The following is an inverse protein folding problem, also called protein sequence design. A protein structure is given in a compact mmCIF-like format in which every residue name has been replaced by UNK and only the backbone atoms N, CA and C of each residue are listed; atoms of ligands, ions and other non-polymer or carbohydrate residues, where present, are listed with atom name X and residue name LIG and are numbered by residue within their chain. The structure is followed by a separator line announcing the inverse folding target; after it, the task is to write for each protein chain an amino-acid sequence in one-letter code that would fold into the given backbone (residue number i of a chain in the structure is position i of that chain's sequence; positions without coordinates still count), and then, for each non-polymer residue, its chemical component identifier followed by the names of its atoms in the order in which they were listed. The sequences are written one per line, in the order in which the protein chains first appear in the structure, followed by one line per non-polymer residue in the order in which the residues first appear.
data_IF_111864779920
#
_entry.id   IF_111864779920
#
_cell.length_a   1.000
_cell.length_b   1.000
_cell.length_c   1.000
_cell.angle_alpha   90.00
_cell.angle_beta   90.00
_cell.angle_gamma   90.00
#
_symmetry.space_group_name_H-M   'P 1'
#
loop_
_entity.id
_entity.type
_entity.pdbx_description
1 polymer ?
#
# COMPACT_ATOMS: atom_id res chain seq x y z
N UNK A 1 -15.92 22.73 34.72
CA UNK A 1 -15.56 23.50 33.72
C UNK A 1 -14.29 22.60 32.70
N UNK A 2 -14.77 21.66 32.16
CA UNK A 2 -13.90 20.58 31.53
C UNK A 2 -14.25 20.95 29.92
N UNK A 3 -13.66 21.71 29.19
CA UNK A 3 -13.03 21.77 27.97
C UNK A 3 -12.65 20.43 27.29
N UNK A 4 -13.88 19.59 26.77
CA UNK A 4 -13.22 18.32 26.48
C UNK A 4 -12.58 18.93 24.42
N UNK A 5 -11.68 19.23 23.82
CA UNK A 5 -11.33 19.45 22.47
C UNK A 5 -11.77 18.38 21.72
N UNK A 6 -12.44 19.12 20.73
CA UNK A 6 -13.71 17.93 20.04
C UNK A 6 -12.16 17.75 19.03
N UNK A 7 -11.70 17.39 18.71
CA UNK A 7 -10.17 16.72 17.77
C UNK A 7 -11.39 16.08 16.23
N UNK A 8 -11.47 17.36 15.87
CA UNK A 8 -11.60 16.19 14.73
C UNK A 8 -10.69 16.10 13.68
N UNK A 9 -10.95 14.33 13.81
CA UNK A 9 -9.86 13.84 12.34
C UNK A 9 -10.40 14.28 10.99
N UNK A 10 -9.99 15.52 10.54
CA UNK A 10 -9.66 15.60 9.15
C UNK A 10 -8.98 15.00 8.65
N UNK A 11 -10.27 14.01 8.25
CA UNK A 11 -9.61 13.12 6.65
C UNK A 11 -9.20 13.87 6.06
N UNK A 12 -7.74 13.88 5.41
CA UNK A 12 -7.19 14.04 4.76
C UNK A 12 -7.31 13.42 4.10
N UNK A 13 -8.74 12.99 2.71
CA UNK A 13 -8.41 12.36 1.68
C UNK A 13 -8.31 13.94 0.87
N UNK A 14 -6.63 13.64 0.80
CA UNK A 14 -6.20 14.19 -1.10
C UNK A 14 -6.76 13.83 -2.09
N UNK A 15 -7.99 14.30 -2.08
CA UNK A 15 -8.73 14.73 -3.56
C UNK A 15 -7.60 15.31 -4.23
N UNK A 16 -6.55 14.41 -5.16
CA UNK A 16 -6.55 14.34 -6.39
C UNK A 16 -7.91 15.13 -7.17
N UNK A 17 -7.68 16.36 -7.10
CA UNK A 17 -8.79 17.06 -7.91
C UNK A 17 -8.27 16.66 -9.43
N UNK A 18 -8.28 15.46 -9.72
CA UNK A 18 -8.34 15.27 -11.52
C UNK A 18 -8.58 16.38 -12.30
N UNK A 19 -7.27 17.25 -12.34
CA UNK A 19 -7.30 17.88 -13.32
C UNK A 19 -7.33 17.68 -14.62
N UNK A 20 -8.53 17.41 -15.28
CA UNK A 20 -9.31 17.58 -16.83
C UNK A 20 -10.07 15.94 -17.02
N UNK A 21 -11.50 15.73 -16.98
CA UNK A 21 -11.88 14.39 -17.79
C UNK A 21 -11.53 14.35 -18.93
N UNK A 22 -10.81 15.09 -19.58
CA UNK A 22 -10.13 15.28 -20.98
C UNK A 22 -9.13 14.99 -21.53
N UNK A 23 -7.76 15.05 -20.36
CA UNK A 23 -6.70 14.87 -20.68
C UNK A 23 -6.10 13.46 -20.91
N UNK A 24 -5.10 13.18 -22.27
CA UNK A 24 -4.56 11.69 -21.77
C UNK A 24 -3.97 11.56 -20.49
N UNK A 25 -4.28 10.81 -19.54
CA UNK A 25 -3.63 9.95 -18.33
C UNK A 25 -2.35 10.21 -18.82
N UNK A 26 -1.41 11.17 -17.57
CA UNK A 26 0.02 11.26 -18.30
C UNK A 26 0.71 10.16 -18.22
N UNK A 27 1.43 9.61 -19.02
CA UNK A 27 2.89 8.48 -19.10
C UNK A 27 4.15 8.85 -17.94
N UNK A 28 4.38 8.17 -17.38
CA UNK A 28 5.50 7.59 -16.51
C UNK A 28 6.52 6.81 -16.36
N UNK A 29 7.74 6.97 -16.36
CA UNK A 29 9.07 5.77 -16.37
C UNK A 29 9.34 5.55 -15.03
N UNK A 30 9.94 5.09 -15.54
CA UNK A 30 10.64 4.47 -13.86
C UNK A 30 12.20 5.66 -13.90
N UNK A 31 12.77 5.73 -12.95
CA UNK A 31 13.87 6.11 -13.05
C UNK A 31 14.94 5.47 -12.92
N UNK A 32 15.82 5.63 -14.47
CA UNK A 32 16.78 4.43 -14.49
C UNK A 32 18.07 5.11 -13.82
N UNK A 33 18.30 4.86 -12.24
CA UNK A 33 19.84 5.01 -11.50
C UNK A 33 20.69 4.19 -12.60
N UNK A 34 22.34 5.11 -12.16
CA UNK A 34 22.97 4.23 -12.74
C UNK A 34 23.35 2.86 -11.84
N UNK A 35 23.93 2.12 -12.34
CA UNK A 35 24.31 0.71 -11.83
C UNK A 35 23.15 -0.15 -12.48
N UNK A 36 21.97 0.26 -12.69
CA UNK A 36 21.17 -0.91 -13.13
C UNK A 36 21.54 -2.14 -13.93
N UNK A 37 21.50 -3.23 -13.02
CA UNK A 37 21.49 -4.20 -13.74
C UNK A 37 20.78 -4.90 -15.50
N UNK A 38 21.41 -5.10 -16.04
CA UNK A 38 21.10 -5.78 -17.13
C UNK A 38 20.61 -7.10 -17.55
N UNK A 39 20.52 -8.16 -16.31
CA UNK A 39 20.20 -8.88 -15.80
C UNK A 39 18.67 -9.06 -15.55
N UNK A 40 17.55 -10.50 -15.50
CA UNK A 40 16.72 -10.31 -15.00
C UNK A 40 16.79 -10.36 -13.68
N UNK A 41 15.78 -9.86 -13.21
CA UNK A 41 15.63 -10.00 -11.83
C UNK A 41 15.82 -10.80 -10.60
N UNK A 42 16.86 -11.23 -10.17
CA UNK A 42 17.79 -12.04 -8.93
C UNK A 42 18.34 -11.13 -8.06
N UNK A 43 19.18 -11.78 -7.09
CA UNK A 43 20.53 -10.97 -5.74
C UNK A 43 20.47 -9.98 -6.24
N UNK A 44 21.70 -10.28 -7.43
CA UNK A 44 22.04 -9.00 -8.03
C UNK A 44 21.80 -7.82 -8.17
N UNK A 45 20.20 -7.40 -7.79
CA UNK A 45 19.71 -6.61 -7.92
C UNK A 45 19.25 -5.48 -6.75
N UNK A 46 19.71 -6.59 -5.63
CA UNK A 46 19.77 -6.69 -3.93
C UNK A 46 20.48 -4.99 -3.66
N UNK A 47 21.77 -4.71 -4.16
CA UNK A 47 22.74 -3.71 -4.13
C UNK A 47 22.64 -2.40 -5.18
N UNK A 48 21.11 -2.48 -5.86
CA UNK A 48 20.66 -1.80 -7.03
C UNK A 48 19.70 -1.09 -6.00
N UNK A 49 18.99 -1.82 -5.52
CA UNK A 49 17.60 -1.17 -4.46
C UNK A 49 17.75 -0.77 -3.20
N UNK A 50 19.32 -1.09 -2.49
CA UNK A 50 19.79 -0.71 -1.59
C UNK A 50 19.64 0.89 -1.41
N UNK A 51 19.17 1.11 -0.18
CA UNK A 51 19.38 2.38 0.15
C UNK A 51 20.93 3.18 0.40
N UNK A 52 21.61 3.21 -0.05
CA UNK A 52 22.48 4.05 0.69
C UNK A 52 22.85 5.41 1.08
N UNK A 53 22.27 6.22 0.35
CA UNK A 53 21.97 7.44 0.74
C UNK A 53 20.97 8.12 2.30
N UNK A 54 21.86 9.13 2.72
CA UNK A 54 21.04 9.32 3.64
C UNK A 54 19.98 10.67 3.51
N UNK A 55 18.80 10.35 3.91
CA UNK A 55 17.43 11.17 3.51
C UNK A 55 17.43 12.40 3.83
N UNK A 56 17.66 13.52 3.24
CA UNK A 56 17.42 14.77 3.43
C UNK A 56 16.57 15.21 4.81
N UNK A 57 17.39 15.90 5.82
CA UNK A 57 16.74 16.10 7.26
C UNK A 57 16.29 15.26 8.07
N UNK A 58 17.09 13.64 7.87
CA UNK A 58 16.58 12.85 8.59
C UNK A 58 17.98 12.47 9.46
N UNK A 59 17.96 13.09 10.31
CA UNK A 59 19.36 12.74 11.16
C UNK A 59 19.36 11.31 12.04
N UNK A 60 18.53 10.95 12.20
CA UNK A 60 18.68 9.27 12.46
C UNK A 60 18.52 8.26 11.69
N UNK A 61 19.57 7.14 12.17
CA UNK A 61 19.54 5.95 11.44
C UNK A 61 18.71 5.20 11.47
N UNK A 62 18.62 5.04 9.81
CA UNK A 62 17.36 3.98 10.07
C UNK A 62 17.81 2.64 9.73
N UNK A 63 16.72 1.56 10.11
CA UNK A 63 17.01 0.39 9.22
C UNK A 63 17.74 0.07 8.16
N UNK A 64 18.26 -1.13 7.28
CA UNK A 64 18.93 -1.11 6.16
C UNK A 64 17.74 -0.71 5.36
N UNK A 65 17.40 -0.64 4.00
CA UNK A 65 16.61 -0.92 3.54
C UNK A 65 16.57 -0.61 1.90
N UNK A 66 15.49 -1.05 1.20
CA UNK A 66 15.72 -1.39 -0.07
C UNK A 66 14.21 -0.25 -1.12
N UNK A 67 14.99 0.25 -2.04
CA UNK A 67 13.80 1.16 -2.57
C UNK A 67 13.82 1.29 -4.25
N UNK A 68 12.51 1.16 -4.68
CA UNK A 68 13.01 1.62 -6.13
C UNK A 68 11.36 1.17 -7.15
N UNK A 69 11.83 0.90 -8.33
CA UNK A 69 10.57 0.71 -9.31
C UNK A 69 10.84 -0.83 -9.80
N UNK A 70 9.66 -1.58 -9.49
CA UNK A 70 9.45 -3.00 -10.16
C UNK A 70 8.35 -3.26 -11.22
N UNK A 71 8.93 -4.01 -11.85
CA UNK A 71 8.07 -3.99 -12.82
C UNK A 71 7.18 -5.08 -12.51
N UNK A 72 5.97 -4.64 -13.10
CA UNK A 72 4.28 -5.87 -13.13
C UNK A 72 4.40 -6.86 -14.11
N UNK A 73 5.39 -6.98 -15.20
CA UNK A 73 5.25 -7.89 -16.45
C UNK A 73 3.81 -7.77 -16.95
N UNK A 74 3.33 -6.76 -17.54
CA UNK A 74 1.87 -6.92 -17.96
C UNK A 74 2.50 -6.08 -19.42
N UNK A 75 2.23 -7.33 -20.65
CA UNK A 75 2.38 -7.43 -22.08
C UNK A 75 1.97 -6.51 -22.62
N UNK A 76 2.85 -6.00 -23.56
CA UNK A 76 2.33 -4.70 -23.66
C UNK A 76 2.73 -3.65 -23.39
N UNK A 77 3.14 -3.37 -22.10
CA UNK A 77 3.31 -2.00 -21.16
C UNK A 77 4.68 -2.17 -20.24
N UNK A 78 5.33 -2.12 -20.87
CA UNK A 78 7.22 -2.24 -19.83
C UNK A 78 7.05 -1.49 -19.22
N UNK A 79 6.09 -0.46 -18.76
CA UNK A 79 6.64 1.01 -18.11
C UNK A 79 5.86 0.68 -16.77
N UNK A 80 4.92 -0.05 -16.65
CA UNK A 80 3.73 -0.26 -15.75
C UNK A 80 4.44 -1.14 -14.41
N UNK A 81 4.80 -0.43 -13.71
CA UNK A 81 6.14 -0.91 -12.20
C UNK A 81 5.18 -0.30 -10.79
N UNK A 82 5.48 -0.98 -10.26
CA UNK A 82 5.40 -0.83 -8.84
C UNK A 82 6.48 -0.38 -7.88
N UNK A 83 6.30 0.71 -7.03
CA UNK A 83 6.92 1.68 -6.64
C UNK A 83 7.21 1.18 -5.12
N UNK A 84 8.22 0.56 -4.40
CA UNK A 84 8.43 -0.16 -3.25
C UNK A 84 9.25 0.51 -2.52
N UNK A 85 9.04 0.44 -1.25
CA UNK A 85 10.30 0.44 -0.10
C UNK A 85 10.54 -0.34 1.15
N UNK A 86 11.15 -1.15 1.45
CA UNK A 86 11.46 -2.69 2.28
C UNK A 86 12.19 -2.47 3.11
N UNK A 87 11.73 -2.78 4.63
CA UNK A 87 12.69 -2.30 5.74
C UNK A 87 12.92 -3.77 6.44
N UNK A 88 14.39 -3.61 6.76
CA UNK A 88 15.24 -4.90 7.43
C UNK A 88 14.59 -4.73 8.99
N UNK A 89 13.72 -5.94 9.30
CA UNK A 89 13.83 -5.86 11.35
C UNK A 89 15.30 -6.24 11.79
N UNK A 90 15.84 -6.97 11.27
CA UNK A 90 17.32 -7.32 11.53
C UNK A 90 18.63 -7.27 9.92
N UNK A 91 19.37 -6.51 10.24
CA UNK A 91 20.33 -6.26 9.15
C UNK A 91 20.72 -7.93 8.28
N UNK A 92 20.55 -7.82 7.24
CA UNK A 92 20.52 -8.96 6.29
C UNK A 92 19.19 -10.30 6.00
N UNK A 93 17.77 -9.68 6.81
CA UNK A 93 16.90 -10.29 6.55
C UNK A 93 16.54 -10.39 5.22
N UNK A 94 15.85 -9.35 5.03
CA UNK A 94 15.36 -9.62 3.22
C UNK A 94 16.76 -9.94 2.19
N UNK A 95 17.88 -9.69 2.18
CA UNK A 95 19.00 -10.27 1.54
C UNK A 95 19.61 -11.80 2.22
N UNK A 96 18.37 -12.64 2.86
CA UNK A 96 18.79 -14.00 3.19
C UNK A 96 18.33 -14.97 1.86
N UNK A 97 19.28 -15.84 1.70
CA UNK A 97 18.85 -17.06 0.42
C UNK A 97 17.76 -17.17 0.84
N UNK A 98 17.35 -18.54 -0.29
CA UNK A 98 16.28 -19.44 -0.02
C UNK A 98 16.36 -20.13 0.41
N UNK A 99 14.95 -20.24 1.47
CA UNK A 99 15.13 -21.31 2.87
C UNK A 99 15.61 -21.43 3.86
N UNK A 100 16.63 -20.03 3.87
CA UNK A 100 16.56 -19.00 5.67
C UNK A 100 15.97 -18.53 5.58
N UNK A 101 15.72 -18.43 7.37
CA UNK A 101 14.45 -17.78 8.35
C UNK A 101 13.46 -18.13 7.86
N UNK A 102 12.95 -19.63 7.71
CA UNK A 102 11.48 -19.95 7.12
C UNK A 102 10.65 -19.87 7.54
N UNK A 103 10.77 -19.49 8.89
CA UNK A 103 9.94 -19.38 10.30
C UNK A 103 9.55 -17.76 10.76
N UNK A 104 10.26 -17.16 9.82
CA UNK A 104 10.35 -15.17 10.11
C UNK A 104 9.39 -14.31 8.61
N UNK A 105 8.32 -13.95 10.16
CA UNK A 105 7.18 -13.83 8.67
C UNK A 105 8.00 -12.27 7.74
N UNK A 106 7.54 -11.78 6.86
CA UNK A 106 7.79 -10.69 6.45
C UNK A 106 6.23 -9.80 5.97
N UNK A 107 6.04 -8.86 5.51
CA UNK A 107 4.76 -8.21 5.21
C UNK A 107 4.99 -7.08 3.61
N UNK A 108 3.41 -7.06 3.18
CA UNK A 108 2.89 -5.61 2.76
C UNK A 108 2.27 -5.16 3.68
N UNK A 109 2.20 -3.91 3.54
CA UNK A 109 1.69 -2.41 3.75
C UNK A 109 0.34 -2.02 2.50
N UNK A 110 -0.61 -1.53 2.21
CA UNK A 110 -0.87 -1.39 1.06
C UNK A 110 -2.14 -0.11 1.62
N UNK A 111 -1.93 0.98 1.81
CA UNK A 111 -3.15 2.00 1.56
C UNK A 111 -3.88 2.24 0.38
N UNK A 112 -5.39 2.86 1.02
CA UNK A 112 -6.08 2.39 0.20
C UNK A 112 -6.76 3.90 -0.90
N UNK A 113 -7.53 4.12 -0.88
CA UNK A 113 -8.21 5.44 -1.95
C UNK A 113 -9.53 5.24 -2.20
N UNK A 114 -9.62 4.31 -3.76
CA UNK A 114 -8.68 4.05 -4.53
C UNK A 114 -7.19 4.72 -4.91
N UNK A 115 -6.16 4.55 -5.27
CA UNK A 115 -5.07 4.82 -5.63
C UNK A 115 -4.26 6.02 -4.69
N UNK A 116 -4.38 6.07 -3.68
CA UNK A 116 -3.62 6.55 -2.50
C UNK A 116 -2.13 5.71 -2.14
N UNK A 117 -0.99 6.54 -2.09
CA UNK A 117 0.25 6.14 -2.01
C UNK A 117 0.56 5.16 -0.76
N UNK A 118 1.23 4.25 -0.81
CA UNK A 118 1.32 3.57 0.59
C UNK A 118 2.35 4.13 1.65
N UNK A 119 2.90 5.58 1.21
CA UNK A 119 4.01 6.23 1.45
C UNK A 119 3.02 7.20 2.80
N UNK A 120 1.40 7.12 2.86
CA UNK A 120 0.71 7.47 3.80
C UNK A 120 1.14 6.75 4.87
N UNK A 121 0.74 5.40 4.56
CA UNK A 121 1.29 4.65 6.01
C UNK A 121 2.91 4.64 6.45
N UNK A 122 3.64 4.68 5.67
CA UNK A 122 5.13 4.74 5.65
C UNK A 122 5.75 6.08 6.93
N UNK A 123 4.46 7.12 6.47
CA UNK A 123 5.02 9.18 6.78
C UNK A 123 4.15 9.06 8.17
N UNK A 124 2.97 8.64 8.56
CA UNK A 124 1.96 8.78 9.12
C UNK A 124 1.28 7.72 9.95
N UNK A 125 1.70 6.62 9.62
CA UNK A 125 0.96 5.37 10.14
C UNK A 125 2.21 4.61 11.21
N UNK A 126 2.42 3.78 10.33
CA UNK A 126 3.20 2.40 10.63
C UNK A 126 4.81 2.36 10.12
N UNK A 127 5.02 3.36 9.59
CA UNK A 127 6.03 3.11 9.06
C UNK A 127 7.27 3.94 10.05
N UNK A 128 8.74 3.79 9.40
CA UNK A 128 9.59 4.29 10.38
C UNK A 128 9.99 5.86 10.93
N UNK A 129 9.09 6.67 9.68
CA UNK A 129 9.53 7.98 9.84
C UNK A 129 7.58 8.43 10.30
N UNK A 130 8.05 9.56 10.73
CA UNK A 130 6.66 10.71 10.93
C UNK A 130 6.54 12.18 10.99
N UNK A 131 6.24 12.45 9.86
CA UNK A 131 5.63 13.78 9.28
C UNK A 131 5.05 14.41 10.51
N UNK A 132 5.24 15.34 11.04
CA UNK A 132 5.12 16.23 12.24
C UNK A 132 3.91 17.53 11.63
N UNK A 133 3.50 18.38 12.26
CA UNK A 133 2.35 19.07 12.25
C UNK A 133 3.20 20.30 11.48
N UNK A 134 4.42 20.81 11.67
CA UNK A 134 5.35 21.70 11.43
C UNK A 134 6.51 21.37 10.22
N UNK A 135 6.08 20.16 9.26
CA UNK A 135 7.01 19.33 8.24
C UNK A 135 8.40 19.16 8.88
N UNK A 136 8.80 18.45 10.27
CA UNK A 136 9.80 18.61 10.34
C UNK A 136 9.63 16.40 10.26
N UNK A 137 10.58 16.01 10.06
CA UNK A 137 10.62 14.38 10.63
C UNK A 137 10.99 13.85 11.21
N UNK A 138 10.62 12.79 12.02
CA UNK A 138 10.92 12.09 13.33
C UNK A 138 10.48 10.82 12.98
N UNK A 139 11.36 10.14 13.91
CA UNK A 139 10.95 8.68 14.34
C UNK A 139 9.89 8.35 14.80
N UNK A 140 9.19 7.04 14.45
CA UNK A 140 8.22 6.76 14.90
C UNK A 140 8.89 5.43 15.99
N UNK A 141 8.38 5.62 17.02
CA UNK A 141 9.20 4.09 17.83
C UNK A 141 8.28 3.50 17.83
N UNK A 142 7.19 3.00 17.47
CA UNK A 142 6.19 1.92 17.18
C UNK A 142 5.84 1.44 15.78
N UNK A 143 6.70 2.17 14.88
CA UNK A 143 7.48 1.13 13.51
C UNK A 143 7.32 -0.45 13.41
N UNK A 144 6.44 -0.68 12.65
CA UNK A 144 6.40 -2.02 12.32
C UNK A 144 7.27 -2.80 11.61
N UNK A 145 8.66 -2.12 11.36
CA UNK A 145 9.46 -2.61 10.51
C UNK A 145 10.72 -3.02 11.75
N UNK A 146 10.45 -2.96 13.04
CA UNK A 146 10.70 -2.98 14.49
C UNK A 146 10.14 -4.90 14.86
N UNK A 147 9.61 -5.19 14.12
CA UNK A 147 8.98 -6.77 14.53
C UNK A 147 8.92 -7.76 13.45
N UNK A 148 8.87 -6.75 11.94
CA UNK A 148 8.78 -7.85 11.10
C UNK A 148 9.37 -7.28 9.82
N UNK A 149 9.68 -7.48 8.80
CA UNK A 149 10.30 -7.21 7.82
C UNK A 149 9.12 -6.38 6.64
N UNK A 150 9.23 -5.72 6.32
CA UNK A 150 7.69 -4.76 5.80
C UNK A 150 8.36 -3.87 4.55
N UNK A 151 7.44 -4.28 3.64
CA UNK A 151 7.51 -3.44 2.27
C UNK A 151 6.35 -2.33 1.73
N UNK A 152 6.48 -1.29 2.05
CA UNK A 152 5.28 -0.05 1.47
C UNK A 152 5.19 -0.44 0.08
N UNK A 153 4.14 -0.25 -0.52
CA UNK A 153 4.28 -0.50 -1.88
C UNK A 153 3.22 0.32 -2.26
N UNK A 154 2.99 1.36 -3.15
CA UNK A 154 2.31 2.53 -4.09
C UNK A 154 1.47 1.43 -5.09
N UNK A 155 0.22 1.27 -4.90
CA UNK A 155 -0.50 0.69 -5.90
C UNK A 155 -1.22 0.93 -6.00
N UNK A 156 -2.69 0.96 -7.48
CA UNK A 156 -2.30 0.46 -8.39
C UNK A 156 -1.08 1.08 -9.10
N UNK A 157 -0.55 0.29 -10.60
CA UNK A 157 0.11 1.25 -11.06
C UNK A 157 -0.39 2.79 -11.42
N UNK A 158 0.51 3.10 -10.92
CA UNK A 158 0.46 5.14 -12.16
C UNK A 158 0.22 5.86 -10.30
N UNK A 159 -0.04 5.20 -9.06
CA UNK A 159 -0.28 5.46 -8.21
C UNK A 159 1.05 5.71 -6.98
N UNK A 160 1.43 7.33 -6.49
CA UNK A 160 2.47 7.56 -5.71
C UNK A 160 3.48 7.68 -7.00
N UNK A 161 4.60 7.15 -6.39
CA UNK A 161 5.76 6.44 -7.14
C UNK A 161 5.75 5.78 -8.43
N UNK A 162 4.53 4.69 -8.18
CA UNK A 162 4.85 4.11 -9.80
C UNK A 162 4.18 4.32 -10.78
N UNK A 163 4.59 3.74 -12.20
CA UNK A 163 4.64 4.12 -13.04
C UNK A 163 3.79 3.23 -13.83
N UNK A 164 3.08 4.39 -15.02
CA UNK A 164 2.28 3.91 -16.29
C UNK A 164 2.32 4.32 -17.54
N UNK A 165 2.26 3.19 -17.94
CA UNK A 165 2.47 3.27 -19.78
C UNK A 165 1.12 4.35 -20.45
N UNK A 166 1.39 5.27 -21.41
CA UNK A 166 0.27 6.00 -21.63
C UNK A 166 -0.89 5.17 -22.34
N UNK A 167 -0.92 4.09 -22.76
CA UNK A 167 -1.87 3.45 -23.61
C UNK A 167 -2.45 2.09 -23.07
N UNK A 168 -3.43 2.50 -22.46
CA UNK A 168 -3.87 1.27 -21.47
C UNK A 168 -2.85 0.69 -20.29
N UNK A 169 -2.43 1.33 -19.58
CA UNK A 169 -1.32 1.61 -18.58
C UNK A 169 -1.75 0.97 -16.93
N UNK A 170 -3.23 2.21 -17.14
CA UNK A 170 -3.58 2.30 -16.17
C UNK A 170 -4.40 1.11 -16.20
N UNK A 171 -4.60 0.70 -14.60
CA UNK A 171 -5.90 -0.85 -14.31
C UNK A 171 -7.15 -0.53 -15.01
N UNK A 172 -7.45 -1.50 -15.21
CA UNK A 172 -9.42 -0.95 -15.84
C UNK A 172 -10.42 -1.55 -14.79
N UNK A 173 -9.61 -2.88 -14.20
CA UNK A 173 -10.59 -3.33 -12.99
C UNK A 173 -9.04 -4.08 -11.81
N UNK A 174 -10.05 -4.57 -10.91
CA UNK A 174 -9.15 -4.88 -9.87
C UNK A 174 -8.58 -6.24 -10.37
N UNK A 175 -9.14 -7.09 -10.98
CA UNK A 175 -8.77 -8.47 -12.08
C UNK A 175 -7.36 -7.83 -12.05
N UNK A 176 -6.90 -7.02 -13.43
CA UNK A 176 -5.94 -6.57 -13.48
C UNK A 176 -5.15 -6.25 -12.76
N UNK A 177 -5.38 -5.34 -11.53
CA UNK A 177 -4.46 -4.83 -10.65
C UNK A 177 -4.02 -6.22 -10.04
N UNK A 178 -4.77 -7.31 -9.68
CA UNK A 178 -4.73 -8.25 -9.03
C UNK A 178 -3.13 -9.06 -9.86
N UNK A 179 -3.67 -9.29 -11.01
CA UNK A 179 -2.52 -9.72 -12.06
C UNK A 179 -1.09 -9.03 -12.08
N UNK A 180 -1.48 -8.12 -12.71
CA UNK A 180 0.11 -6.83 -11.89
C UNK A 180 0.57 -7.04 -10.62
N UNK A 181 0.21 -7.10 -9.55
CA UNK A 181 0.97 -7.18 -8.65
C UNK A 181 1.25 -8.63 -7.94
N UNK A 182 0.74 -9.59 -9.01
CA UNK A 182 1.09 -10.92 -8.79
C UNK A 182 2.36 -10.90 -9.78
N UNK A 183 2.75 -10.45 -10.55
CA UNK A 183 3.89 -10.08 -11.59
C UNK A 183 5.20 -9.45 -10.19
N UNK A 184 4.56 -8.16 -9.86
CA UNK A 184 5.34 -8.09 -8.61
C UNK A 184 5.90 -8.72 -7.63
N UNK A 185 4.79 -9.35 -7.28
CA UNK A 185 5.45 -10.54 -6.08
C UNK A 185 6.23 -11.44 -7.02
N UNK A 186 6.22 -11.54 -8.10
CA UNK A 186 7.36 -12.44 -8.88
C UNK A 186 8.67 -12.05 -8.75
N UNK A 187 8.70 -10.95 -9.06
CA UNK A 187 9.87 -10.18 -9.47
C UNK A 187 10.87 -9.55 -8.74
N UNK A 188 9.66 -9.33 -6.76
CA UNK A 188 10.48 -9.23 -5.78
C UNK A 188 10.56 -10.37 -4.80
N UNK A 189 10.35 -11.71 -5.16
CA UNK A 189 10.66 -13.04 -4.37
C UNK A 189 11.98 -13.28 -5.57
N UNK A 190 12.36 -12.63 -6.96
CA UNK A 190 13.61 -13.13 -7.43
C UNK A 190 14.52 -12.27 -6.96
N UNK A 191 14.60 -11.04 -6.49
CA UNK A 191 15.01 -10.17 -5.70
C UNK A 191 15.29 -10.46 -4.27
N UNK A 192 14.40 -10.98 -3.86
CA UNK A 192 14.72 -11.59 -2.53
C UNK A 192 14.31 -12.53 -2.27
N UNK A 193 15.64 -13.80 -2.30
CA UNK A 193 14.96 -15.08 -2.67
C UNK A 193 14.68 -15.80 -1.45
N UNK A 194 14.80 -15.66 0.23
CA UNK A 194 14.06 -16.18 1.42
C UNK A 194 12.33 -15.23 1.49
N UNK A 195 12.12 -14.95 0.48
CA UNK A 195 10.85 -14.20 0.81
C UNK A 195 9.67 -15.53 0.48
N UNK A 196 10.12 -16.12 -0.80
CA UNK A 196 9.15 -16.59 -1.23
C UNK A 196 9.04 -18.39 -0.14
N UNK A 197 9.86 -18.13 0.62
CA UNK A 197 9.63 -19.95 1.60
C UNK A 197 8.68 -19.30 2.63
N UNK A 198 9.27 -18.07 3.39
CA UNK A 198 8.68 -17.37 4.63
C UNK A 198 7.23 -16.89 4.73
N UNK A 199 6.49 -16.90 5.63
CA UNK A 199 5.29 -16.69 5.74
C UNK A 199 4.98 -15.10 5.77
N UNK A 200 4.05 -15.05 4.59
CA UNK A 200 3.97 -13.74 3.47
C UNK A 200 2.45 -13.04 4.58
N UNK A 201 2.44 -12.33 4.73
CA UNK A 201 1.31 -11.20 5.18
C UNK A 201 0.89 -9.85 4.78
N UNK A 202 -0.33 -10.26 4.25
CA UNK A 202 -0.64 -9.20 3.51
C UNK A 202 -1.48 -8.39 4.17
N UNK A 203 -1.24 -6.99 4.16
CA UNK A 203 -1.94 -6.03 5.22
C UNK A 203 -2.31 -4.77 4.21
N UNK A 204 -3.22 -3.81 5.01
CA UNK A 204 -3.86 -2.64 3.95
C UNK A 204 -4.97 -2.00 4.97
N UNK A 205 -5.45 -0.88 4.63
CA UNK A 205 -6.42 -0.29 4.90
C UNK A 205 -7.21 0.83 3.99
N UNK A 206 -8.55 0.84 4.57
CA UNK A 206 -9.42 1.42 3.89
C UNK A 206 -9.99 0.71 2.68
N UNK A 207 -9.43 1.07 0.83
CA UNK A 207 -9.59 0.36 -0.15
C UNK A 207 -9.28 -0.96 -0.32
N UNK A 208 -8.10 -1.08 0.75
CA UNK A 208 -7.42 -2.26 0.35
C UNK A 208 -8.03 -3.61 1.17
N UNK A 209 -9.26 -2.89 1.88
CA UNK A 209 -10.73 -3.96 2.20
C UNK A 209 -11.05 -4.69 0.35
N UNK A 210 -11.16 -3.69 -0.89
CA UNK A 210 -11.03 -4.56 -2.53
C UNK A 210 -10.27 -4.96 -2.71
N UNK A 211 -8.45 -4.16 -2.69
CA UNK A 211 -7.40 -4.67 -2.92
C UNK A 211 -6.71 -6.24 -2.85
N UNK A 212 -7.08 -6.37 -1.02
CA UNK A 212 -6.17 -7.59 -0.47
C UNK A 212 -6.85 -8.61 -0.69
N UNK A 213 -8.45 -8.86 -0.98
CA UNK A 213 -9.26 -10.19 -1.82
C UNK A 213 -8.59 -10.11 -2.98
N UNK A 214 -9.00 -9.24 -3.90
CA UNK A 214 -8.11 -9.37 -5.44
C UNK A 214 -7.09 -9.95 -6.10
N UNK A 215 -6.02 -9.62 -4.61
CA UNK A 215 -4.41 -9.96 -4.84
C UNK A 215 -4.63 -11.59 -4.14
N UNK A 216 -5.37 -11.85 -3.57
CA UNK A 216 -5.25 -12.84 -2.86
C UNK A 216 -6.27 -14.07 -3.69
N UNK A 217 -7.21 -13.37 -4.42
CA UNK A 217 -7.80 -14.42 -5.90
C UNK A 217 -6.50 -14.91 -6.78
N UNK A 218 -5.49 -13.76 -6.98
CA UNK A 218 -4.88 -14.08 -8.02
C UNK A 218 -3.66 -15.04 -7.61
N UNK A 219 -3.01 -14.64 -6.11
CA UNK A 219 -2.14 -15.67 -5.43
C UNK A 219 -2.86 -17.32 -5.31
N UNK A 220 -4.33 -17.94 -5.61
CA UNK A 220 -4.67 -18.94 -5.09
C UNK A 220 -5.17 -19.40 -6.00
N UNK A 221 -5.29 -18.65 -7.90
CA UNK A 221 -5.30 -18.91 -8.83
C UNK A 221 -4.25 -19.44 -9.16
N UNK A 222 -3.09 -19.39 -8.82
CA UNK A 222 -1.89 -19.33 -9.86
C UNK A 222 -1.23 -21.07 -9.01
N UNK A 223 -1.15 -22.00 -10.06
CA UNK A 223 -1.02 -23.39 -9.67
C UNK A 223 0.62 -23.82 -8.78
N UNK A 224 1.07 -22.63 -8.13
CA UNK A 224 2.54 -22.53 -8.06
C UNK A 224 2.79 -20.93 -7.85
N UNK A 225 2.36 -20.27 -6.33
CA UNK A 225 2.48 -19.03 -6.39
C UNK A 225 3.61 -18.35 -5.63
N UNK A 226 3.94 -17.44 -6.70
CA UNK A 226 5.72 -16.84 -6.26
C UNK A 226 5.72 -16.86 -4.26
N UNK A 227 4.71 -16.50 -3.41
CA UNK A 227 4.97 -16.33 -1.95
C UNK A 227 3.40 -17.07 -1.00
N UNK A 228 4.12 -16.99 0.06
CA UNK A 228 3.90 -18.33 0.59
C UNK A 228 2.52 -17.53 1.75
N UNK A 229 1.22 -17.23 0.85
CA UNK A 229 0.61 -16.22 1.90
C UNK A 229 0.17 -17.04 2.64
N UNK A 230 0.06 -16.63 4.11
CA UNK A 230 -0.27 -17.28 5.35
C UNK A 230 -1.36 -16.05 5.84
N UNK A 231 -1.62 -14.81 6.15
CA UNK A 231 -2.34 -14.21 6.93
C UNK A 231 -2.63 -13.05 6.29
N UNK A 232 -3.91 -12.54 5.95
CA UNK A 232 -3.92 -11.18 5.70
C UNK A 232 -4.62 -10.41 6.69
N UNK A 233 -4.81 -9.17 7.06
CA UNK A 233 -5.01 -8.11 7.83
C UNK A 233 -5.78 -6.81 7.10
N UNK A 234 -7.24 -6.05 7.47
CA UNK A 234 -7.71 -5.10 6.92
C UNK A 234 -7.50 -4.26 7.80
N UNK A 235 -7.10 -2.75 7.96
CA UNK A 235 -7.87 -1.88 8.98
C UNK A 235 -9.20 -1.06 8.24
N UNK A 236 -10.08 -0.82 9.01
CA UNK A 236 -10.80 -0.25 8.58
C UNK A 236 -11.35 -0.23 6.82
N UNK A 237 -11.30 -1.14 6.75
CA UNK A 237 -11.37 -1.92 5.15
C UNK A 237 -13.04 -1.29 4.23
N UNK A 238 -12.59 -1.42 3.30
CA UNK A 238 -13.76 -1.18 2.59
C UNK A 238 -14.70 -2.23 1.92
N UNK A 239 -15.49 -2.82 2.33
CA UNK A 239 -15.86 -3.91 2.09
C UNK A 239 -17.36 -4.14 1.57
N UNK A 240 -17.41 -4.53 0.90
CA UNK A 240 -19.21 -4.98 -0.14
C UNK A 240 -19.07 -3.11 -0.81
N UNK A 241 -20.37 -2.68 -0.97
CA UNK A 241 -20.84 -1.72 -1.76
C UNK A 241 -20.49 -0.29 -1.03
N UNK A 242 -19.99 0.59 -2.16
CA UNK A 242 -20.02 2.17 -1.33
C UNK A 242 -20.84 2.76 -0.37
N UNK A 243 -22.26 1.93 -0.71
CA UNK A 243 -23.62 2.16 0.15
C UNK A 243 -23.79 1.07 1.73
N UNK A 244 -22.99 -0.18 1.33
CA UNK A 244 -23.35 -1.18 2.58
C UNK A 244 -21.71 -0.69 3.29
N UNK A 245 -20.57 -0.03 3.29
CA UNK A 245 -19.80 0.33 4.23
C UNK A 245 -19.67 1.66 4.76
N UNK A 246 -20.69 2.46 3.84
CA UNK A 246 -20.39 4.23 4.42
C UNK A 246 -22.02 4.15 5.21
N UNK A 247 -23.19 4.00 4.61
CA UNK A 247 -24.40 4.28 4.64
C UNK A 247 -25.03 3.66 5.90
N UNK A 248 -24.95 2.26 5.82
CA UNK A 248 -25.49 1.23 6.38
C UNK A 248 -25.28 1.89 7.89
N UNK A 249 -23.46 2.08 8.56
CA UNK A 249 -23.66 2.45 10.01
C UNK A 249 -23.77 3.64 10.27
N UNK A 250 -24.13 4.74 9.67
CA UNK A 250 -24.42 6.05 9.48
C UNK A 250 -26.23 6.01 9.75
N UNK A 251 -26.88 5.07 9.16
CA UNK A 251 -28.33 4.92 8.73
C UNK A 251 -28.27 4.38 10.77
N UNK A 252 -27.49 3.14 11.11
CA UNK A 252 -27.42 2.75 12.08
C UNK A 252 -27.78 3.98 13.48
N UNK A 253 -26.47 4.67 13.30
CA UNK A 253 -26.47 6.03 14.47
C UNK A 253 -27.21 6.68 14.52
N UNK A 254 -27.74 6.96 13.09
CA UNK A 254 -28.98 7.97 13.21
C UNK A 254 -30.58 7.83 13.54
N UNK A 255 -30.58 6.27 13.49
CA UNK A 255 -31.56 5.57 13.95
C UNK A 255 -31.50 5.53 15.28
N UNK A 256 -30.26 5.16 15.97
CA UNK A 256 -30.11 4.98 17.46
C UNK A 256 -30.01 6.39 18.44
N UNK A 257 -29.57 7.00 17.63
CA UNK A 257 -28.94 8.39 18.66
C UNK A 257 -29.36 9.45 17.73
N UNK A 258 -30.92 9.91 17.58
CA UNK A 258 -31.23 11.29 17.06
C UNK A 258 -31.30 12.28 17.54
N UNK A 259 -30.80 12.48 18.76
CA UNK A 259 -30.05 13.46 19.40
C UNK A 259 -28.74 14.01 19.00
N UNK A 260 -28.05 13.31 18.62
CA UNK A 260 -26.66 13.68 18.02
C UNK A 260 -26.17 14.58 16.84
N UNK A 261 -27.81 13.99 15.68
CA UNK A 261 -27.80 14.82 15.11
C UNK A 261 -28.89 15.85 14.81
N UNK A 262 -29.73 15.75 15.91
CA UNK A 262 -31.15 16.73 16.32
C UNK A 262 -31.81 16.94 14.90
N UNK A 263 -31.94 16.16 14.01
CA UNK A 263 -32.91 15.59 12.94
C UNK A 263 -34.73 15.51 13.38
N UNK A 264 -35.53 15.80 12.52
CA UNK A 264 -36.92 15.99 12.91
C UNK A 264 -37.54 14.17 13.06
N UNK A 265 -37.50 13.77 13.96
CA UNK A 265 -37.90 12.10 13.57
C UNK A 265 -38.98 11.85 12.90
N UNK A 266 -39.60 12.79 12.92
CA UNK A 266 -41.17 12.16 11.87
C UNK A 266 -41.30 12.64 10.79
N UNK A 267 -40.12 13.39 10.22
CA UNK A 267 -39.54 13.74 8.89
C UNK A 267 -38.72 12.39 8.19
N UNK A 268 -38.26 11.74 9.32
CA UNK A 268 -37.29 11.14 9.27
C UNK A 268 -37.99 9.73 8.50
N UNK A 269 -38.84 9.31 9.77
CA UNK A 269 -39.96 8.06 9.49
C UNK A 269 -40.99 8.34 8.31
N UNK A 270 -41.54 9.95 8.18
CA UNK A 270 -42.05 9.72 6.64
C UNK A 270 -41.18 9.39 5.92
N UNK A 271 -39.90 9.17 4.77
CA UNK A 271 -39.34 9.05 3.90
C UNK A 271 -38.79 7.83 4.01
N UNK A 272 -38.89 7.28 5.16
CA UNK A 272 -38.66 5.20 5.82
C UNK A 272 -39.47 4.20 5.65
N UNK A 273 -40.71 4.89 4.72
CA UNK A 273 -42.01 4.51 4.69
C UNK A 273 -42.48 4.15 3.14
N UNK A 274 -41.58 5.40 2.68
CA UNK A 274 -41.70 5.17 0.96
C UNK A 274 -40.55 3.99 0.15
#
# INVERSE_FOLDING_TARGET
MLSKGLTILASLATLVIGRNPHGPVPNTWPQNYSGIPASNYSPEWQSYFEVTEPLPNVTAMLSRSFAGNMAVDRQGHPNDTLFFWGFEKENGSLTAAEGERSDDPWLIWLNGGPGASSFLGFMEENGPLHVTNDYSIVLNNYSWDKLVDVFWVDQPVGTGYSTASNDGGYITDEDQMGRDFLGFLSNLVAVFPSLKTRPFYLTGESYSGVYIPYITKAIFSTPNPPVNLKKFAIGNGAIGSLSVFKELPTLTVIETYPQLINYDPDVFNYFKTQ
#
